data_IF_990035053325
#
_entry.id   IF_990035053325
#
_cell.length_a   1.000
_cell.length_b   1.000
_cell.length_c   1.000
_cell.angle_alpha   90.00
_cell.angle_beta   90.00
_cell.angle_gamma   90.00
#
_symmetry.space_group_name_H-M   'P 1'
#
loop_
_entity.id
_entity.type
_entity.pdbx_description
1 polymer ?
#
# COMPACT_ATOMS: atom_id res chain seq x y z
N UNK A 1 -22.62 19.03 -3.58
CA UNK A 1 -21.87 17.42 -3.50
C UNK A 1 -20.48 17.56 -2.65
N UNK A 2 -20.41 17.14 -1.93
CA UNK A 2 -18.74 17.13 -1.35
C UNK A 2 -17.91 16.18 -1.62
N UNK A 3 -16.68 17.04 -2.03
CA UNK A 3 -15.85 15.87 -2.36
C UNK A 3 -15.10 15.56 -0.97
N UNK A 4 -15.00 14.36 -0.85
CA UNK A 4 -13.76 13.95 0.61
C UNK A 4 -12.54 13.95 0.04
N UNK A 5 -11.87 14.64 0.27
CA UNK A 5 -10.25 14.47 -0.07
C UNK A 5 -9.97 13.52 1.19
N UNK A 6 -9.62 12.08 0.69
CA UNK A 6 -9.12 11.45 1.30
C UNK A 6 -7.31 11.04 2.06
N UNK A 7 -6.91 11.78 0.56
CA UNK A 7 -5.80 11.62 0.20
C UNK A 7 -4.65 13.28 1.49
N UNK A 8 -4.07 12.60 1.74
CA UNK A 8 -2.95 13.66 2.31
C UNK A 8 -2.20 14.33 1.40
N UNK A 9 -1.96 15.29 1.34
CA UNK A 9 -1.15 16.69 0.72
C UNK A 9 -0.04 16.24 0.36
N UNK A 10 1.14 14.92 0.80
CA UNK A 10 2.02 13.97 0.82
C UNK A 10 2.71 13.15 0.60
N UNK A 11 1.39 12.31 -0.25
CA UNK A 11 1.71 10.99 -1.07
C UNK A 11 1.51 11.23 -2.23
N UNK A 12 2.88 10.41 -2.83
CA UNK A 12 2.22 9.86 -4.16
C UNK A 12 1.60 8.73 -4.39
N UNK A 13 0.56 8.52 -4.33
CA UNK A 13 -0.47 7.61 -4.65
C UNK A 13 -0.22 7.20 -5.90
N UNK A 14 -0.17 5.81 -6.17
CA UNK A 14 0.46 5.13 -7.41
C UNK A 14 -1.15 3.72 -7.53
N UNK A 15 -1.03 3.22 -6.65
CA UNK A 15 -2.43 2.42 -6.50
C UNK A 15 -2.99 2.11 -5.45
N UNK A 16 -4.49 1.80 -5.63
CA UNK A 16 -5.43 2.19 -4.52
C UNK A 16 -6.46 0.65 -4.96
N UNK A 17 -6.96 0.06 -3.24
CA UNK A 17 -7.93 -0.88 -3.10
C UNK A 17 -9.05 -0.47 -2.09
N UNK A 18 -9.56 -1.31 -2.65
CA UNK A 18 -11.15 -0.11 -1.36
C UNK A 18 -11.76 -1.75 -1.27
N UNK A 19 -11.63 -2.60 0.29
CA UNK A 19 -12.43 -3.58 1.32
C UNK A 19 -14.33 -2.36 1.40
N UNK A 20 -14.77 -3.18 0.68
CA UNK A 20 -16.38 -2.66 0.58
C UNK A 20 -16.75 -3.49 2.07
N UNK A 21 -16.46 -4.21 2.13
CA UNK A 21 -17.27 -5.20 3.14
C UNK A 21 -16.19 -4.58 4.40
N UNK A 22 -15.31 -4.84 5.13
CA UNK A 22 -14.54 -4.54 6.20
C UNK A 22 -14.16 -2.97 6.19
N UNK A 23 -14.63 -2.28 5.06
CA UNK A 23 -14.51 -0.49 4.99
C UNK A 23 -13.46 0.17 5.53
N UNK A 24 -12.48 -0.55 4.25
CA UNK A 24 -11.45 -0.22 4.70
C UNK A 24 -10.38 0.69 2.53
N UNK A 25 -9.80 1.19 3.15
CA UNK A 25 -9.60 1.86 1.79
C UNK A 25 -7.51 1.33 2.16
N UNK A 26 -7.14 0.97 1.20
CA UNK A 26 -5.51 0.61 0.84
C UNK A 26 -5.25 1.26 -0.20
N UNK A 27 -3.63 2.29 0.16
CA UNK A 27 -2.70 2.75 -1.06
C UNK A 27 -1.75 2.42 -0.95
N UNK A 28 -1.00 2.74 -1.95
CA UNK A 28 0.70 2.59 -2.21
C UNK A 28 1.16 3.93 -2.07
N UNK A 29 2.04 4.32 -1.17
CA UNK A 29 2.70 5.63 -1.40
C UNK A 29 4.60 5.27 -2.08
N UNK A 30 4.62 5.86 -3.35
CA UNK A 30 5.57 4.99 -4.10
C UNK A 30 7.06 5.62 -3.57
N UNK A 31 7.27 7.02 -3.27
CA UNK A 31 7.95 7.60 -2.38
C UNK A 31 8.46 6.93 -1.45
N UNK A 32 7.26 6.32 -0.19
CA UNK A 32 7.79 6.46 1.25
C UNK A 32 7.88 4.74 1.41
N UNK A 33 7.27 3.96 -0.51
CA UNK A 33 7.86 2.93 -0.34
C UNK A 33 6.92 1.90 0.73
N UNK A 34 5.72 2.58 1.04
CA UNK A 34 4.75 1.78 1.76
C UNK A 34 3.19 1.43 0.98
N UNK A 35 2.54 0.39 2.25
CA UNK A 35 1.15 0.49 1.81
C UNK A 35 0.63 0.76 3.03
N UNK A 36 -0.36 2.02 3.15
CA UNK A 36 -0.58 2.39 3.93
C UNK A 36 -2.74 1.51 4.18
N UNK A 37 -3.32 1.93 5.36
CA UNK A 37 -4.57 1.00 5.11
C UNK A 37 -5.37 2.78 6.08
N UNK A 38 -6.60 2.78 5.35
CA UNK A 38 -7.53 3.68 6.78
C UNK A 38 -8.62 3.10 6.62
N UNK A 39 -9.62 4.08 7.14
CA UNK A 39 -11.38 3.64 7.14
C UNK A 39 -11.66 4.40 5.81
N UNK A 40 -12.50 3.88 5.26
CA UNK A 40 -13.17 4.41 3.89
C UNK A 40 -13.76 5.63 3.90
N UNK A 41 -13.85 6.06 5.00
CA UNK A 41 -14.16 7.97 5.10
C UNK A 41 -12.47 7.73 4.77
N UNK A 42 -11.39 7.96 5.20
CA UNK A 42 -10.55 8.34 5.22
C UNK A 42 -9.53 8.31 6.84
N UNK A 43 -10.32 7.96 7.71
CA UNK A 43 -10.27 8.10 9.30
C UNK A 43 -8.92 7.18 9.40
N UNK A 44 -7.98 7.53 10.40
CA UNK A 44 -6.83 6.26 10.51
C UNK A 44 -6.44 5.92 10.34
N UNK A 45 -4.82 6.85 9.03
CA UNK A 45 -4.10 5.87 8.46
C UNK A 45 -3.18 5.23 9.01
N UNK A 46 -2.66 4.35 8.89
CA UNK A 46 -1.84 3.23 9.33
C UNK A 46 -0.84 2.84 8.57
N UNK A 47 0.73 3.01 8.86
CA UNK A 47 1.34 1.86 7.65
C UNK A 47 0.94 0.59 7.93
N UNK A 48 0.47 -0.04 6.96
CA UNK A 48 0.55 -1.55 6.71
C UNK A 48 1.78 -2.67 6.03
N UNK A 49 2.52 -1.83 5.51
CA UNK A 49 3.46 -2.51 4.95
C UNK A 49 4.77 -1.91 4.77
N UNK A 50 5.72 -1.80 4.99
CA UNK A 50 7.14 -1.24 4.68
C UNK A 50 8.02 -1.80 3.69
N UNK A 51 8.69 -1.44 3.11
CA UNK A 51 9.82 -2.24 2.53
C UNK A 51 11.28 -1.84 3.12
N UNK A 52 11.30 -2.80 4.38
CA UNK A 52 12.56 -3.02 5.36
C UNK A 52 13.68 -2.49 4.71
N UNK A 53 14.54 -1.40 4.14
CA UNK A 53 15.55 -0.89 3.69
C UNK A 53 16.88 -1.29 4.79
N UNK A 54 17.06 -2.06 4.15
CA UNK A 54 18.72 -2.67 4.99
C UNK A 54 19.98 -1.91 3.69
N UNK A 55 20.50 -1.00 4.08
CA UNK A 55 21.78 -0.31 3.00
C UNK A 55 21.68 0.73 2.04
N UNK A 56 22.97 1.78 2.90
CA UNK A 56 23.06 3.23 2.94
C UNK A 56 22.68 3.87 1.12
N UNK A 57 22.28 5.11 1.10
CA UNK A 57 21.66 5.69 0.31
C UNK A 57 22.49 5.62 -1.57
N UNK A 58 23.84 5.26 -1.32
CA UNK A 58 24.36 5.80 -2.37
C UNK A 58 24.81 5.18 -3.89
N UNK A 59 23.82 3.96 -3.62
CA UNK A 59 23.94 2.96 -4.81
C UNK A 59 22.71 2.17 -6.35
N UNK A 60 21.69 2.81 -5.55
CA UNK A 60 20.40 2.09 -6.51
C UNK A 60 20.32 3.46 -7.57
N UNK A 61 20.44 2.92 -8.74
CA UNK A 61 19.95 3.63 -9.94
C UNK A 61 18.31 2.82 -10.63
N UNK A 62 17.52 3.25 -9.26
CA UNK A 62 16.38 3.39 -9.66
C UNK A 62 15.62 3.57 -8.00
N UNK A 63 15.07 4.98 -7.98
CA UNK A 63 14.78 5.44 -6.96
C UNK A 63 13.23 5.00 -6.97
N UNK A 64 12.23 4.71 -8.07
CA UNK A 64 11.01 4.87 -8.03
C UNK A 64 10.66 3.02 -7.82
N UNK A 65 11.18 2.52 -7.15
CA UNK A 65 10.04 1.46 -7.48
C UNK A 65 9.68 0.81 -5.59
N UNK A 66 8.52 1.72 -6.08
CA UNK A 66 7.00 1.56 -4.95
C UNK A 66 6.47 0.12 -5.33
N UNK A 67 5.42 -0.29 -4.66
CA UNK A 67 3.87 -1.14 -4.96
C UNK A 67 3.56 -0.19 -6.28
N UNK A 68 3.14 -0.75 -7.47
CA UNK A 68 2.60 -0.01 -8.74
C UNK A 68 0.89 -0.71 -8.74
N UNK A 69 0.73 -1.85 -7.95
CA UNK A 69 -0.77 -2.49 -8.07
C UNK A 69 -0.96 -3.21 -6.38
N UNK A 70 -2.16 -2.72 -6.90
CA UNK A 70 -3.13 -3.63 -5.62
C UNK A 70 -4.03 -3.93 -5.86
N UNK A 71 -4.38 -4.99 -5.23
CA UNK A 71 -5.82 -5.75 -5.21
C UNK A 71 -5.74 -6.60 -3.76
N UNK A 72 -7.16 -7.51 -3.90
CA UNK A 72 -7.65 -8.11 -2.73
C UNK A 72 -8.10 -9.05 -3.23
N UNK A 73 -7.94 -10.43 -2.47
CA UNK A 73 -8.29 -11.57 -2.69
C UNK A 73 -9.30 -11.87 -1.27
N UNK A 74 -10.76 -11.44 -1.32
CA UNK A 74 -11.74 -11.81 -0.17
C UNK A 74 -11.82 -13.22 0.81
N UNK A 75 -11.61 -14.14 -0.99
CA UNK A 75 -11.63 -15.89 -0.45
C UNK A 75 -10.52 -16.43 0.19
N UNK A 76 -9.41 -15.58 0.55
CA UNK A 76 -7.54 -15.91 1.25
C UNK A 76 -7.68 -14.80 1.51
N UNK A 77 -8.42 -13.81 2.19
CA UNK A 77 -8.07 -12.71 3.21
C UNK A 77 -6.91 -12.14 3.09
N UNK A 78 -6.53 -11.53 1.59
CA UNK A 78 -5.14 -11.33 1.19
C UNK A 78 -4.98 -9.84 0.52
N UNK A 79 -4.41 -9.41 0.54
CA UNK A 79 -3.75 -7.72 -0.34
C UNK A 79 -2.57 -8.26 -0.76
N UNK A 80 -2.90 -8.37 -2.53
CA UNK A 80 -1.79 -8.45 -3.17
C UNK A 80 -1.08 -7.21 -3.79
N UNK A 81 0.50 -6.65 -3.82
CA UNK A 81 0.75 -6.31 -4.50
C UNK A 81 1.95 -6.16 -5.35
N UNK A 82 1.80 -5.60 -6.48
CA UNK A 82 3.40 -5.60 -7.44
C UNK A 82 4.23 -4.67 -7.47
N UNK A 83 5.63 -5.20 -7.16
CA UNK A 83 6.29 -4.15 -7.96
C UNK A 83 6.71 -4.16 -9.05
N UNK A 84 8.15 -3.45 -9.71
CA UNK A 84 8.68 -4.09 -10.69
C UNK A 84 9.34 -5.20 -10.75
N UNK A 85 9.75 -6.04 -9.91
CA UNK A 85 10.25 -7.26 -10.34
C UNK A 85 9.49 -8.42 -9.63
N UNK A 86 8.34 -8.03 -8.32
CA UNK A 86 7.88 -9.15 -7.68
C UNK A 86 6.81 -8.74 -7.56
N UNK A 87 5.39 -9.84 -7.31
CA UNK A 87 4.08 -10.02 -6.52
C UNK A 87 4.34 -10.69 -5.34
N UNK A 88 3.66 -9.58 -4.45
CA UNK A 88 3.41 -10.20 -2.98
C UNK A 88 2.56 -10.14 -2.51
N UNK A 89 2.67 -10.54 -1.42
CA UNK A 89 1.28 -10.23 -0.69
C UNK A 89 1.43 -10.90 1.00
N UNK A 90 0.32 -10.11 1.46
CA UNK A 90 0.28 -10.27 2.85
C UNK A 90 -1.44 -10.07 3.61
N UNK A 91 -1.49 -10.68 4.48
CA UNK A 91 -2.75 -10.83 4.92
C UNK A 91 -3.43 -9.54 5.29
N UNK A 92 -4.65 -9.76 5.11
CA UNK A 92 -5.28 -8.22 5.51
C UNK A 92 -4.77 -6.96 6.07
N UNK A 93 -4.35 -7.54 7.40
CA UNK A 93 -4.40 -6.56 8.71
C UNK A 93 -2.39 -6.32 8.45
N UNK A 94 -1.98 -6.80 7.11
CA UNK A 94 -0.31 -6.93 7.51
C UNK A 94 0.70 -7.84 7.64
N UNK A 95 0.12 -9.22 8.35
CA UNK A 95 0.68 -10.41 8.87
C UNK A 95 0.90 -11.06 7.59
N UNK A 96 1.91 -12.18 8.04
CA UNK A 96 2.30 -13.21 7.01
C UNK A 96 2.49 -12.73 5.31
N UNK A 97 3.23 -11.66 5.55
CA UNK A 97 4.02 -11.22 4.38
C UNK A 97 4.75 -12.37 3.51
N UNK A 98 4.50 -12.58 2.56
CA UNK A 98 4.78 -13.49 1.12
C UNK A 98 5.89 -12.81 0.23
N UNK A 99 7.02 -13.22 -0.21
CA UNK A 99 7.78 -12.56 -0.78
C UNK A 99 8.40 -13.85 -2.00
#
# INVERSE_FOLDING_TARGET
>A
MLYVTVVHNTAVPNALAVDWIGKNLYWSDTEKRIIEVSKLNGLYPTVLVSKRVKFPRDLSLDPQAGPMALTIDYVNHRLYWADENHIEFSDMDGSHRHK
#
